data_IF_629126880845
#
_entry.id   IF_629126880845
#
_cell.length_a   1.000
_cell.length_b   1.000
_cell.length_c   1.000
_cell.angle_alpha   90.00
_cell.angle_beta   90.00
_cell.angle_gamma   90.00
#
_symmetry.space_group_name_H-M   'P 1'
#
loop_
_entity.id
_entity.type
_entity.pdbx_description
1 polymer ?
#
# COMPACT_ATOMS: atom_id res chain seq x y z
N UNK A 1 10.64 -10.79 -1.29
CA UNK A 1 12.28 -9.94 -1.70
C UNK A 1 12.27 -9.65 -3.10
N UNK A 2 12.05 -10.56 -4.00
CA UNK A 2 12.17 -10.61 -4.73
C UNK A 2 11.16 -8.85 -5.95
N UNK A 3 9.92 -9.28 -5.37
CA UNK A 3 9.16 -7.58 -5.49
C UNK A 3 9.83 -6.15 -5.19
N UNK A 4 10.54 -6.05 -4.06
CA UNK A 4 11.18 -5.37 -2.86
C UNK A 4 12.46 -5.10 -4.10
N UNK A 5 13.13 -6.07 -4.28
CA UNK A 5 14.65 -5.43 -5.09
C UNK A 5 14.14 -5.00 -6.63
N UNK A 6 12.95 -5.12 -6.91
CA UNK A 6 12.50 -4.88 -8.37
C UNK A 6 11.69 -3.46 -8.30
N UNK A 7 11.31 -3.09 -7.80
CA UNK A 7 10.77 -1.37 -6.95
C UNK A 7 11.79 -0.77 -7.07
N UNK A 8 13.09 -1.10 -6.02
CA UNK A 8 14.20 -0.54 -5.95
C UNK A 8 14.85 -0.38 -7.01
N UNK A 9 14.50 -0.68 -8.51
CA UNK A 9 14.92 -0.36 -9.71
C UNK A 9 14.73 1.01 -10.38
N UNK A 10 13.37 1.23 -9.80
CA UNK A 10 12.62 2.25 -10.34
C UNK A 10 12.90 3.48 -9.54
N UNK A 11 13.70 3.31 -8.03
CA UNK A 11 14.07 4.39 -7.55
C UNK A 11 15.47 4.76 -7.39
N UNK A 12 16.47 3.65 -8.42
CA UNK A 12 17.57 3.91 -8.47
C UNK A 12 18.24 5.25 -9.20
N UNK A 13 17.40 5.33 -10.26
CA UNK A 13 17.95 6.65 -10.87
C UNK A 13 18.08 8.16 -10.28
N UNK A 14 16.45 8.03 -9.04
CA UNK A 14 16.79 9.15 -7.82
C UNK A 14 17.51 9.20 -6.53
N UNK A 15 18.76 7.93 -6.29
CA UNK A 15 19.55 7.32 -5.51
C UNK A 15 19.81 9.32 -4.87
N UNK A 16 20.85 10.06 -5.53
CA UNK A 16 21.32 11.00 -5.27
C UNK A 16 20.07 12.15 -4.15
N UNK A 17 18.96 12.12 -4.38
CA UNK A 17 17.78 12.83 -3.97
C UNK A 17 17.63 12.29 -2.83
N UNK A 18 17.89 11.04 -2.87
CA UNK A 18 17.39 9.99 -1.48
C UNK A 18 18.39 10.33 -0.54
N UNK A 19 19.67 10.35 -0.91
CA UNK A 19 20.75 10.11 -0.21
C UNK A 19 20.79 11.51 0.72
N UNK A 20 20.42 12.98 -0.23
CA UNK A 20 20.43 14.14 0.32
C UNK A 20 18.97 14.02 1.18
N UNK A 21 17.85 13.34 0.85
CA UNK A 21 16.56 13.73 1.84
C UNK A 21 17.41 12.61 3.34
N UNK A 22 17.80 11.46 3.11
CA UNK A 22 18.59 10.65 4.13
C UNK A 22 18.97 11.33 5.00
N UNK A 23 19.94 12.79 4.48
CA UNK A 23 21.42 13.39 5.07
C UNK A 23 20.13 14.39 6.41
N UNK A 24 19.17 14.91 5.95
CA UNK A 24 18.01 15.83 6.29
C UNK A 24 17.46 15.14 6.90
N UNK A 25 16.96 14.02 6.88
CA UNK A 25 16.33 12.87 7.77
C UNK A 25 17.49 12.69 9.28
N UNK A 26 18.42 12.62 9.19
CA UNK A 26 19.20 12.35 10.32
C UNK A 26 20.02 13.66 11.33
N UNK A 27 19.82 14.82 10.07
CA UNK A 27 19.87 16.00 11.03
C UNK A 27 18.34 16.36 11.86
N UNK A 28 17.58 15.49 11.50
CA UNK A 28 16.07 16.35 12.17
C UNK A 28 16.16 15.41 13.22
N UNK A 29 16.34 13.84 13.38
CA UNK A 29 16.75 13.16 14.16
C UNK A 29 17.79 13.34 15.53
N UNK A 30 19.05 14.18 15.02
CA UNK A 30 19.78 14.49 15.46
C UNK A 30 19.44 15.75 16.85
N UNK A 31 18.37 16.45 15.87
CA UNK A 31 17.65 17.85 16.30
C UNK A 31 16.69 17.47 17.78
N UNK A 32 16.37 16.06 17.41
CA UNK A 32 15.85 15.48 18.36
C UNK A 32 15.74 15.10 19.83
N UNK A 33 16.95 14.32 19.42
CA UNK A 33 17.98 14.19 20.12
C UNK A 33 18.63 15.46 21.24
N UNK A 34 19.21 16.63 20.65
CA UNK A 34 19.47 17.29 21.11
C UNK A 34 18.22 18.10 21.90
N UNK A 35 17.01 18.13 21.76
CA UNK A 35 16.55 18.53 22.37
C UNK A 35 16.19 18.11 23.80
N UNK A 36 16.20 16.84 23.43
CA UNK A 36 16.17 16.14 24.67
C UNK A 36 16.97 15.84 26.21
N UNK A 37 18.35 16.35 24.91
CA UNK A 37 19.67 17.26 25.86
C UNK A 37 19.84 18.20 26.65
N UNK A 38 19.27 19.06 25.60
CA UNK A 38 18.95 20.54 26.00
C UNK A 38 18.27 20.88 27.69
N UNK A 39 17.23 19.64 27.88
CA UNK A 39 16.55 19.47 28.72
C UNK A 39 17.51 19.86 30.62
N UNK A 40 18.51 19.01 30.41
CA UNK A 40 19.58 18.93 31.41
C UNK A 40 20.24 20.67 31.83
N UNK A 41 20.57 21.31 30.62
CA UNK A 41 21.69 22.64 30.87
C UNK A 41 20.52 23.88 31.53
N UNK A 42 18.96 23.41 30.76
CA UNK A 42 17.93 24.73 31.69
C UNK A 42 17.97 24.11 32.98
N UNK A 43 17.36 22.94 32.83
CA UNK A 43 17.25 22.64 34.71
C UNK A 43 18.95 23.02 35.38
N UNK A 44 19.87 22.74 35.08
CA UNK A 44 21.04 22.71 36.31
C UNK A 44 21.50 24.29 36.20
N UNK A 45 21.67 24.66 34.84
CA UNK A 45 22.67 26.20 34.52
C UNK A 45 21.86 26.94 34.93
N UNK A 46 20.59 27.03 34.19
CA UNK A 46 19.33 28.34 34.48
C UNK A 46 18.91 28.45 36.04
N UNK A 47 18.05 26.75 36.41
CA UNK A 47 17.47 27.27 37.80
C UNK A 47 18.56 27.03 38.91
N UNK A 48 19.32 26.25 38.73
CA UNK A 48 20.25 25.53 39.48
C UNK A 48 21.18 26.81 39.77
N UNK A 49 21.99 27.04 39.20
CA UNK A 49 23.03 27.60 39.22
C UNK A 49 22.84 29.35 39.03
N UNK A 50 21.23 29.71 38.29
CA UNK A 50 20.72 30.87 38.52
C UNK A 50 22.12 31.66 37.21
N UNK A 51 22.61 31.32 36.11
CA UNK A 51 23.28 32.00 35.35
C UNK A 51 22.72 32.99 34.48
N UNK A 52 22.34 34.17 34.41
CA UNK A 52 21.39 34.77 33.56
C UNK A 52 22.06 35.01 32.32
N UNK A 53 23.74 34.70 31.58
CA UNK A 53 23.98 34.21 30.68
C UNK A 53 23.17 33.38 29.73
N UNK A 54 23.24 32.32 31.07
CA UNK A 54 22.20 31.05 29.84
C UNK A 54 20.92 31.21 29.47
N UNK A 55 20.14 31.91 30.62
CA UNK A 55 19.17 32.57 30.21
C UNK A 55 18.72 33.55 28.92
N UNK A 56 19.45 33.72 28.43
CA UNK A 56 19.21 34.44 27.04
C UNK A 56 20.16 33.75 25.78
N UNK A 57 21.02 32.60 26.25
CA UNK A 57 21.78 31.98 25.15
C UNK A 57 20.41 30.94 24.67
N UNK A 58 19.85 30.11 25.93
CA UNK A 58 19.42 28.95 25.29
C UNK A 58 18.49 28.83 24.85
N UNK A 59 16.93 30.07 25.21
CA UNK A 59 15.93 30.05 24.67
C UNK A 59 16.36 31.01 23.01
N UNK A 60 17.28 31.29 22.78
CA UNK A 60 17.84 31.37 21.71
C UNK A 60 18.17 30.64 20.81
N UNK A 61 19.40 29.70 21.05
CA UNK A 61 20.08 28.41 20.78
C UNK A 61 18.66 27.02 20.58
N UNK A 62 17.54 27.21 21.26
CA UNK A 62 16.41 26.17 21.16
C UNK A 62 15.66 27.28 19.51
N UNK A 63 15.42 28.33 19.50
CA UNK A 63 15.03 28.83 17.97
C UNK A 63 15.17 28.43 17.06
N UNK A 64 16.45 28.76 16.70
CA UNK A 64 17.66 28.10 16.10
C UNK A 64 17.76 26.87 16.24
N UNK A 65 17.71 25.78 16.64
CA UNK A 65 17.40 24.66 16.62
C UNK A 65 16.25 24.14 16.19
N UNK A 66 15.06 24.79 16.25
CA UNK A 66 13.89 24.53 15.86
C UNK A 66 13.81 25.40 14.10
N UNK A 67 14.53 26.58 13.93
CA UNK A 67 14.05 26.90 12.35
C UNK A 67 15.05 25.79 11.81
N UNK A 68 16.01 25.61 12.26
CA UNK A 68 17.20 24.56 11.73
C UNK A 68 16.60 23.10 11.62
N UNK A 69 16.19 22.59 12.51
CA UNK A 69 14.94 21.64 12.47
C UNK A 69 14.15 21.57 11.11
N UNK A 70 13.24 22.57 11.47
CA UNK A 70 12.31 22.93 10.04
C UNK A 70 12.13 23.42 8.77
N UNK A 71 13.49 23.93 8.51
CA UNK A 71 14.39 23.67 7.36
C UNK A 71 15.03 22.21 6.70
N UNK A 72 15.19 21.54 7.47
CA UNK A 72 15.57 20.29 7.44
C UNK A 72 14.76 19.24 7.49
N UNK A 73 13.21 19.46 7.98
CA UNK A 73 12.22 18.96 7.85
C UNK A 73 11.48 19.15 6.76
N UNK A 74 11.08 20.33 5.76
CA UNK A 74 10.75 20.45 4.98
C UNK A 74 11.44 19.65 3.68
N UNK A 75 13.14 19.92 3.47
CA UNK A 75 13.76 19.55 2.27
C UNK A 75 13.47 18.34 2.58
N UNK A 76 13.44 17.81 3.52
CA UNK A 76 13.38 16.25 3.59
C UNK A 76 12.44 15.47 3.29
N UNK A 77 11.36 15.70 3.52
CA UNK A 77 9.48 15.78 2.84
C UNK A 77 9.54 15.71 1.56
N UNK A 78 10.23 16.93 0.81
CA UNK A 78 10.06 18.02 -0.37
C UNK A 78 10.46 16.90 -1.00
N UNK A 79 11.98 16.10 -0.68
CA UNK A 79 12.89 15.04 -1.48
C UNK A 79 12.15 13.91 -2.10
N UNK A 80 11.63 13.63 -0.66
CA UNK A 80 10.87 12.28 -0.28
C UNK A 80 9.55 12.54 -1.53
N UNK A 81 9.20 13.00 -1.07
CA UNK A 81 7.80 13.21 -1.74
C UNK A 81 7.91 13.50 -3.30
N UNK A 82 9.11 14.44 -3.81
CA UNK A 82 9.55 14.30 -5.05
C UNK A 82 9.92 12.81 -5.91
N UNK A 83 10.71 12.24 -5.13
CA UNK A 83 11.41 11.01 -5.68
C UNK A 83 10.12 10.03 -5.68
N UNK A 84 8.96 9.82 -4.61
CA UNK A 84 7.97 9.69 -4.58
C UNK A 84 7.25 9.29 -5.63
N UNK A 85 6.38 10.74 -6.01
CA UNK A 85 5.48 11.01 -7.14
C UNK A 85 6.61 10.42 -8.82
N UNK A 86 7.81 11.24 -8.83
CA UNK A 86 8.42 10.49 -10.36
C UNK A 86 8.28 8.61 -10.33
N UNK A 87 8.88 7.80 -9.31
CA UNK A 87 9.03 6.44 -9.15
C UNK A 87 7.47 6.19 -9.61
N UNK A 88 6.44 7.08 -9.07
CA UNK A 88 4.75 6.67 -9.36
C UNK A 88 4.87 6.87 -10.91
N UNK A 89 4.94 7.60 -11.89
CA UNK A 89 5.06 8.65 -12.83
C UNK A 89 5.74 7.21 -13.71
N UNK A 90 6.69 6.54 -13.43
CA UNK A 90 8.06 6.15 -14.12
C UNK A 90 7.03 4.68 -13.92
N UNK A 91 6.43 3.90 -12.96
CA UNK A 91 5.59 2.95 -12.98
C UNK A 91 3.87 3.12 -13.69
N UNK A 92 3.30 4.28 -13.50
CA UNK A 92 2.14 4.62 -14.49
C UNK A 92 2.77 4.34 -15.92
N UNK A 93 3.47 4.94 -16.54
CA UNK A 93 3.93 4.61 -17.74
C UNK A 93 4.17 3.38 -18.18
N UNK A 94 5.11 2.72 -17.12
CA UNK A 94 5.10 1.38 -17.97
C UNK A 94 3.86 0.12 -18.00
N UNK A 95 2.93 0.76 -16.71
CA UNK A 95 2.16 -0.14 -16.67
C UNK A 95 0.86 0.39 -17.67
N UNK A 96 0.43 1.70 -17.70
CA UNK A 96 -0.16 2.20 -19.18
C UNK A 96 0.42 1.36 -20.34
N UNK A 97 1.30 1.43 -20.82
CA UNK A 97 2.53 0.91 -22.05
C UNK A 97 2.20 -1.14 -22.30
N UNK A 98 2.09 -1.11 -20.87
CA UNK A 98 2.08 -3.20 -20.90
C UNK A 98 0.17 -2.84 -21.16
N UNK A 99 -0.73 -2.33 -20.52
CA UNK A 99 -1.86 -2.31 -20.77
C UNK A 99 -2.46 -2.15 -22.43
N UNK A 100 -1.77 -1.18 -22.90
CA UNK A 100 -1.96 -1.12 -24.34
C UNK A 100 -1.33 -1.97 -24.89
N UNK A 101 -0.56 -2.71 -24.58
CA UNK A 101 -0.21 -3.91 -25.47
C UNK A 101 -1.19 -5.30 -25.03
N UNK A 102 -2.25 -5.52 -24.32
CA UNK A 102 -2.80 -6.88 -24.03
C UNK A 102 -3.27 -6.35 -25.07
N UNK A 103 -4.20 -7.61 -25.63
CA UNK A 103 -5.09 -8.41 -26.78
C UNK A 103 -6.45 -7.56 -25.95
N UNK A 104 -7.39 -7.65 -27.00
CA UNK A 104 -8.81 -7.36 -26.45
C UNK A 104 -9.73 -8.61 -25.82
N UNK A 105 -9.27 -9.99 -25.91
CA UNK A 105 -9.47 -10.54 -24.42
C UNK A 105 -9.00 -10.41 -23.33
N UNK A 106 -7.96 -9.53 -22.93
CA UNK A 106 -7.77 -9.34 -21.70
C UNK A 106 -8.87 -8.44 -21.42
N UNK A 107 -9.32 -7.38 -21.86
CA UNK A 107 -10.36 -6.51 -21.62
C UNK A 107 -11.98 -7.44 -21.48
N UNK A 108 -12.31 -7.91 -21.95
CA UNK A 108 -13.26 -8.85 -22.14
C UNK A 108 -13.59 -9.51 -20.84
N UNK A 109 -12.27 -10.05 -20.10
CA UNK A 109 -11.93 -10.88 -18.89
C UNK A 109 -11.82 -10.05 -17.72
N UNK A 110 -11.09 -8.84 -17.80
CA UNK A 110 -10.79 -7.98 -16.91
C UNK A 110 -11.75 -6.64 -16.92
N UNK A 111 -13.01 -6.50 -16.02
CA UNK A 111 -13.76 -5.20 -16.02
C UNK A 111 -12.77 -3.75 -16.01
N UNK A 112 -12.96 -2.92 -16.71
CA UNK A 112 -12.34 -1.78 -17.15
C UNK A 112 -11.86 -1.15 -15.71
N UNK A 113 -12.86 -1.21 -14.93
CA UNK A 113 -12.78 -0.48 -13.69
C UNK A 113 -12.10 -0.73 -13.09
N UNK A 114 -11.32 -2.14 -13.13
CA UNK A 114 -10.17 -3.04 -12.19
C UNK A 114 -9.15 -2.21 -12.92
N UNK A 115 -8.46 -2.22 -14.01
CA UNK A 115 -7.57 -1.62 -14.77
C UNK A 115 -7.45 -0.10 -14.21
N UNK A 116 -8.40 0.57 -13.99
CA UNK A 116 -8.44 2.35 -13.71
C UNK A 116 -8.10 1.99 -12.26
N UNK A 117 -8.64 1.17 -11.57
CA UNK A 117 -8.64 1.27 -10.23
C UNK A 117 -6.66 0.70 -10.07
N UNK A 118 -6.39 -0.27 -10.45
CA UNK A 118 -5.14 -0.63 -10.78
C UNK A 118 -3.98 0.54 -11.00
N UNK A 119 -4.23 1.25 -11.92
CA UNK A 119 -3.83 2.54 -12.30
C UNK A 119 -3.35 3.68 -11.64
N UNK A 120 -4.43 3.93 -10.81
CA UNK A 120 -4.92 5.09 -10.05
C UNK A 120 -4.38 4.84 -8.50
N UNK A 121 -5.54 3.71 -7.79
CA UNK A 121 -5.29 3.25 -6.55
C UNK A 121 -3.93 2.48 -5.81
N UNK A 122 -4.21 1.74 -7.00
CA UNK A 122 -3.01 1.05 -6.23
C UNK A 122 -1.14 1.42 -6.45
N UNK A 123 -1.26 2.08 -8.01
CA UNK A 123 -0.13 2.90 -7.89
C UNK A 123 0.36 4.17 -6.53
N UNK A 124 -0.80 4.74 -6.30
CA UNK A 124 -1.19 5.22 -5.39
C UNK A 124 -0.25 4.67 -3.75
N UNK A 125 -0.83 3.43 -3.83
CA UNK A 125 -1.08 2.62 -2.70
C UNK A 125 0.98 2.38 -2.76
N UNK A 126 1.46 2.21 -3.66
CA UNK A 126 2.91 1.99 -4.03
C UNK A 126 3.84 3.65 -3.20
N UNK A 127 2.93 4.16 -4.26
CA UNK A 127 3.84 5.89 -4.02
C UNK A 127 3.73 5.95 -2.55
N UNK A 128 2.67 6.13 -1.37
CA UNK A 128 2.60 6.19 -0.02
C UNK A 128 3.42 5.06 0.35
N UNK A 129 3.77 4.16 0.12
CA UNK A 129 4.47 2.94 0.83
C UNK A 129 6.23 3.52 0.10
N UNK A 130 6.76 3.93 -0.99
CA UNK A 130 7.92 4.36 -1.22
C UNK A 130 8.10 6.21 -0.79
N UNK A 131 7.21 6.91 -0.35
CA UNK A 131 7.45 8.06 0.06
C UNK A 131 7.23 8.39 1.61
N UNK A 132 6.15 8.08 1.88
CA UNK A 132 5.77 8.58 3.56
C UNK A 132 6.05 7.70 4.04
N UNK A 133 5.87 6.04 4.22
CA UNK A 133 6.18 4.89 4.82
C UNK A 133 7.50 4.59 5.39
N UNK A 134 8.29 4.56 3.91
CA UNK A 134 9.80 4.71 3.75
C UNK A 134 10.62 5.74 4.67
N UNK A 135 9.96 7.22 5.02
CA UNK A 135 10.79 8.14 4.98
C UNK A 135 10.13 7.83 6.56
N UNK A 136 8.70 7.57 7.30
CA UNK A 136 8.39 7.03 8.57
C UNK A 136 9.20 6.88 9.01
N UNK A 137 9.64 5.24 8.48
CA UNK A 137 10.49 4.21 8.94
C UNK A 137 11.98 4.58 8.79
N UNK A 138 12.17 4.92 8.06
CA UNK A 138 14.06 5.48 8.26
C UNK A 138 13.60 6.79 9.39
N UNK A 139 13.56 7.80 9.39
CA UNK A 139 13.73 8.47 10.60
C UNK A 139 13.11 8.63 11.51
N UNK A 140 11.93 7.36 12.03
CA UNK A 140 11.95 7.22 13.07
C UNK A 140 12.79 5.85 13.74
N UNK A 141 13.42 5.09 13.07
CA UNK A 141 14.69 4.54 13.29
C UNK A 141 15.91 5.26 13.59
N UNK A 142 16.23 6.28 13.25
CA UNK A 142 17.07 6.89 12.96
C UNK A 142 17.09 8.07 14.72
N UNK A 143 15.59 8.72 14.74
CA UNK A 143 15.12 8.98 16.24
C UNK A 143 15.27 8.18 16.93
N UNK A 144 14.96 6.88 17.06
CA UNK A 144 14.99 6.32 18.23
C UNK A 144 16.39 6.05 18.39
N UNK A 145 17.63 5.24 17.41
CA UNK A 145 18.79 5.29 17.54
C UNK A 145 19.57 6.67 18.44
N UNK A 146 18.76 7.93 17.88
CA UNK A 146 19.73 9.13 18.31
C UNK A 146 18.75 9.25 20.02
N UNK A 147 17.66 9.16 20.04
CA UNK A 147 17.72 9.33 21.64
C UNK A 147 17.93 7.83 22.45
N UNK A 148 18.02 6.24 21.81
CA UNK A 148 18.98 5.80 22.88
C UNK A 148 20.39 6.03 22.77
N UNK A 149 20.42 6.46 21.99
CA UNK A 149 22.40 7.22 22.45
C UNK A 149 22.22 8.16 23.75
N UNK A 150 21.08 9.02 23.57
CA UNK A 150 21.27 10.20 24.45
C UNK A 150 20.89 9.77 25.79
N UNK A 151 19.99 8.48 26.56
CA UNK A 151 19.56 7.99 27.14
C UNK A 151 21.24 7.13 27.50
N UNK A 152 21.27 6.07 26.86
CA UNK A 152 22.81 5.71 27.46
C UNK A 152 23.98 6.41 27.77
N UNK A 153 23.97 7.28 27.02
CA UNK A 153 24.98 8.95 27.11
C UNK A 153 24.78 9.55 28.61
N UNK A 154 23.54 9.70 28.99
CA UNK A 154 22.96 10.39 30.33
C UNK A 154 23.31 9.57 31.53
N UNK A 155 22.73 8.63 31.69
CA UNK A 155 22.73 7.05 32.61
C UNK A 155 22.63 5.92 31.96
N UNK A 156 23.48 5.50 32.01
CA UNK A 156 23.64 3.73 31.46
C UNK A 156 23.32 2.98 32.33
N UNK A 157 23.19 3.04 33.26
CA UNK A 157 22.62 2.12 34.42
C UNK A 157 21.43 2.00 34.43
N UNK A 158 20.62 3.63 34.80
CA UNK A 158 19.10 3.70 34.83
C UNK A 158 18.64 3.38 33.31
N UNK A 159 19.34 3.76 32.15
CA UNK A 159 19.03 3.12 30.98
C UNK A 159 18.99 1.99 30.38
N UNK A 160 20.03 0.21 31.28
CA UNK A 160 19.74 -0.35 31.09
C UNK A 160 18.42 -1.01 32.43
N UNK A 161 17.97 -0.69 33.12
CA UNK A 161 16.72 -0.28 34.06
C UNK A 161 15.55 -0.54 32.91
N UNK A 162 15.50 0.91 32.83
CA UNK A 162 14.41 1.11 31.59
C UNK A 162 13.95 0.08 30.27
N UNK A 163 14.98 0.10 29.82
CA UNK A 163 15.01 -1.15 28.80
C UNK A 163 14.68 -2.46 29.00
N UNK A 164 14.87 -3.05 30.39
CA UNK A 164 14.39 -4.12 30.84
C UNK A 164 12.99 -3.94 31.42
N UNK A 165 12.55 -2.86 31.90
CA UNK A 165 11.02 -2.63 31.95
C UNK A 165 10.25 -2.81 30.18
N UNK A 166 10.92 -2.29 29.04
CA UNK A 166 10.20 -1.95 27.95
C UNK A 166 9.95 -3.42 27.25
N UNK A 167 10.56 -5.01 27.10
CA UNK A 167 10.34 -5.75 26.77
C UNK A 167 8.44 -6.56 27.54
N UNK A 168 8.82 -6.24 28.99
CA UNK A 168 7.70 -6.52 29.86
C UNK A 168 6.39 -5.52 29.08
N UNK A 169 6.07 -4.26 29.08
CA UNK A 169 5.43 -3.05 28.04
C UNK A 169 5.25 -3.85 26.53
N UNK A 170 6.19 -4.46 25.97
CA UNK A 170 6.38 -4.50 24.22
C UNK A 170 5.10 -6.01 24.13
N UNK A 171 5.39 -7.04 25.28
CA UNK A 171 4.65 -8.46 24.73
C UNK A 171 3.41 -7.96 25.40
N UNK A 172 2.56 -7.55 26.29
CA UNK A 172 1.01 -7.26 26.14
C UNK A 172 0.61 -6.55 24.91
N UNK A 173 1.25 -5.37 24.20
CA UNK A 173 1.11 -4.93 23.27
C UNK A 173 0.37 -5.55 22.14
N UNK A 174 1.79 -6.52 21.53
CA UNK A 174 1.35 -7.88 20.74
C UNK A 174 0.49 -8.87 20.73
N UNK A 175 0.18 -9.48 21.91
CA UNK A 175 -0.27 -10.14 22.40
C UNK A 175 -1.73 -9.45 22.25
N UNK A 176 -2.27 -8.35 21.89
CA UNK A 176 -3.29 -7.53 22.26
C UNK A 176 -3.60 -7.13 21.06
N UNK A 177 -2.65 -6.94 19.72
CA UNK A 177 -2.72 -6.79 18.70
C UNK A 177 -3.23 -8.02 17.95
N UNK A 178 -2.42 -9.01 18.47
CA UNK A 178 -2.52 -10.81 17.95
C UNK A 178 -3.90 -11.37 18.60
N UNK A 179 -4.57 -10.63 19.28
CA UNK A 179 -6.02 -11.16 19.79
C UNK A 179 -7.18 -10.10 19.09
N UNK A 180 -6.58 -8.92 18.69
CA UNK A 180 -7.40 -7.98 18.39
C UNK A 180 -7.77 -8.02 16.88
N UNK A 181 -6.66 -8.83 15.51
CA UNK A 181 -6.58 -8.84 14.94
C UNK A 181 -7.88 -10.40 14.54
N UNK A 182 -7.54 -11.19 15.31
CA UNK A 182 -8.34 -12.37 15.13
C UNK A 182 -9.64 -12.06 15.40
N UNK A 183 -10.39 -11.44 16.41
CA UNK A 183 -11.77 -10.99 15.95
C UNK A 183 -12.17 -9.71 15.44
N UNK A 184 -11.54 -8.99 15.20
CA UNK A 184 -11.84 -8.28 13.85
C UNK A 184 -11.85 -8.74 12.38
N UNK A 185 -10.89 -10.05 11.97
CA UNK A 185 -11.55 -10.94 11.50
C UNK A 185 -13.10 -11.55 11.25
N UNK A 186 -12.86 -11.95 12.34
CA UNK A 186 -14.49 -12.87 12.78
C UNK A 186 -15.80 -11.48 12.53
N UNK A 187 -15.47 -10.07 12.74
CA UNK A 187 -16.37 -8.90 12.60
C UNK A 187 -16.45 -8.54 11.43
N UNK A 188 -15.90 -8.82 10.57
CA UNK A 188 -15.46 -8.86 9.24
C UNK A 188 -16.50 -10.21 8.60
N UNK A 189 -16.12 -11.32 8.94
CA UNK A 189 -17.20 -12.25 8.32
C UNK A 189 -18.75 -12.00 8.86
N UNK A 190 -19.34 -10.95 9.62
CA UNK A 190 -20.31 -11.79 10.71
C UNK A 190 -20.87 -10.07 9.46
N UNK A 191 -20.31 -9.08 9.61
CA UNK A 191 -20.59 -7.91 8.80
C UNK A 191 -21.01 -8.40 7.62
N UNK A 192 -20.04 -9.31 6.39
CA UNK A 192 -20.43 -9.78 5.12
C UNK A 192 -21.85 -10.54 5.22
N UNK A 193 -21.71 -11.33 6.38
CA UNK A 193 -23.01 -12.37 6.13
C UNK A 193 -24.36 -11.37 6.35
N UNK A 194 -24.61 -10.24 7.43
CA UNK A 194 -25.20 -9.66 7.12
C UNK A 194 -25.53 -9.04 6.00
N UNK A 195 -24.76 -8.21 5.42
CA UNK A 195 -24.48 -7.77 3.84
C UNK A 195 -25.54 -8.38 3.24
N UNK A 196 -25.06 -10.43 2.91
CA UNK A 196 -25.44 -10.70 2.32
C UNK A 196 -27.11 -11.09 2.41
N UNK A 197 -27.07 -11.63 4.03
CA UNK A 197 -28.78 -11.64 3.80
C UNK A 197 -29.28 -9.77 3.68
N UNK A 198 -28.95 -8.80 3.95
CA UNK A 198 -29.61 -7.73 3.45
C UNK A 198 -30.06 -7.79 1.43
N UNK A 199 -28.64 -8.57 1.26
CA UNK A 199 -28.64 -8.65 -0.41
C UNK A 199 -29.89 -8.93 -1.16
N UNK A 200 -30.03 -10.30 -0.34
CA UNK A 200 -31.00 -11.76 -0.94
C UNK A 200 -32.37 -11.12 -0.28
N UNK A 201 -32.78 -10.45 0.94
CA UNK A 201 -33.90 -10.07 1.34
C UNK A 201 -34.88 -8.88 0.06
N UNK A 202 -33.68 -7.94 0.49
CA UNK A 202 -33.83 -6.37 -0.65
C UNK A 202 -33.89 -7.05 -2.43
N UNK A 203 -33.88 -7.61 -2.76
CA UNK A 203 -33.54 -8.55 -4.13
C UNK A 203 -34.68 -9.17 -3.94
N UNK A 204 -35.04 -10.12 -3.19
CA UNK A 204 -36.42 -10.99 -3.26
C UNK A 204 -37.42 -10.41 -2.63
N UNK A 205 -37.28 -8.83 -2.15
CA UNK A 205 -38.28 -8.39 -1.18
C UNK A 205 -40.04 -9.02 -1.78
N UNK A 206 -39.79 -9.14 -3.69
CA UNK A 206 -41.38 -9.40 -4.03
C UNK A 206 -41.97 -10.75 -3.28
N UNK A 207 -40.85 -11.69 -3.08
CA UNK A 207 -40.97 -13.19 -2.78
C UNK A 207 -41.57 -12.92 -1.02
N UNK A 208 -40.99 -11.90 -0.44
CA UNK A 208 -41.28 -12.06 1.48
C UNK A 208 -42.65 -11.23 1.27
N UNK A 209 -42.67 -10.47 0.43
CA UNK A 209 -44.38 -9.97 0.27
C UNK A 209 -45.49 -10.77 -0.15
N UNK A 210 -45.15 -11.82 -1.13
CA UNK A 210 -46.16 -12.27 -1.89
C UNK A 210 -46.43 -13.74 -1.00
N UNK A 211 -45.40 -14.05 0.38
CA UNK A 211 -45.72 -15.20 1.07
C UNK A 211 -46.02 -14.47 2.48
N UNK A 212 -46.22 -13.47 2.64
CA UNK A 212 -46.46 -12.36 4.11
C UNK A 212 -45.36 -12.86 4.74
N UNK A 213 -44.26 -13.16 4.77
CA UNK A 213 -43.29 -13.48 5.50
C UNK A 213 -42.28 -12.79 6.45
N UNK A 214 -42.38 -11.37 6.78
CA UNK A 214 -41.96 -10.10 6.66
C UNK A 214 -41.56 -10.76 8.34
N UNK A 215 -42.40 -10.86 9.15
CA UNK A 215 -42.05 -11.16 10.73
C UNK A 215 -40.81 -12.22 11.17
N UNK A 216 -40.86 -13.47 9.88
CA UNK A 216 -39.91 -14.28 9.79
C UNK A 216 -38.72 -13.96 9.55
N UNK A 217 -38.82 -12.74 8.30
CA UNK A 217 -37.45 -12.37 7.92
C UNK A 217 -36.75 -11.29 8.87
N UNK A 218 -37.71 -10.69 9.36
CA UNK A 218 -37.34 -9.69 11.21
C UNK A 218 -36.88 -10.27 11.75
N UNK A 219 -37.20 -11.28 12.38
CA UNK A 219 -36.96 -12.32 13.39
C UNK A 219 -35.24 -12.94 12.72
N UNK A 220 -35.07 -13.17 11.31
CA UNK A 220 -33.97 -13.89 11.04
C UNK A 220 -32.63 -12.55 11.25
N UNK A 221 -33.24 -11.54 10.76
CA UNK A 221 -32.13 -9.97 10.68
C UNK A 221 -31.53 -9.75 12.40
N UNK A 222 -32.84 -9.95 13.30
CA UNK A 222 -32.42 -9.75 14.57
C UNK A 222 -31.14 -10.95 15.35
N UNK A 223 -31.39 -11.70 14.69
CA UNK A 223 -30.01 -13.09 15.39
C UNK A 223 -28.92 -12.86 14.27
N UNK A 224 -29.34 -12.49 13.03
CA UNK A 224 -27.45 -11.99 12.60
C UNK A 224 -27.32 -10.95 13.37
N UNK A 225 -28.01 -9.54 13.42
CA UNK A 225 -27.46 -8.63 13.84
C UNK A 225 -26.77 -8.69 15.13
N UNK A 226 -27.68 -9.29 16.04
CA UNK A 226 -26.89 -9.82 17.40
C UNK A 226 -26.07 -10.89 17.29
N UNK A 227 -25.17 -11.63 16.58
CA UNK A 227 -24.66 -12.29 15.94
C UNK A 227 -22.97 -11.01 15.71
N UNK A 228 -23.78 -10.28 14.91
CA UNK A 228 -22.76 -8.93 14.56
C UNK A 228 -22.42 -8.26 15.77
N UNK A 229 -23.13 -7.80 16.70
CA UNK A 229 -22.91 -7.35 18.09
C UNK A 229 -22.35 -7.87 19.27
N UNK A 230 -22.47 -8.73 19.33
CA UNK A 230 -21.55 -10.00 19.99
C UNK A 230 -20.10 -9.93 19.45
N UNK A 231 -19.75 -10.32 18.27
CA UNK A 231 -18.41 -9.80 17.66
C UNK A 231 -18.01 -8.57 18.00
N UNK A 232 -18.69 -7.04 17.45
CA UNK A 232 -17.83 -6.26 17.89
C UNK A 232 -18.39 -5.78 19.49
N UNK A 233 -18.74 -6.42 20.00
CA UNK A 233 -18.72 -6.33 21.89
C UNK A 233 -17.44 -6.93 22.08
N UNK A 234 -16.92 -8.22 22.33
CA UNK A 234 -15.84 -8.87 21.55
C UNK A 234 -14.45 -8.18 21.75
N UNK A 235 -14.68 -7.09 20.34
CA UNK A 235 -13.47 -6.78 19.68
C UNK A 235 -13.50 -4.99 20.91
N UNK A 236 -14.59 -4.73 21.25
CA UNK A 236 -14.11 -3.96 22.60
C UNK A 236 -13.90 -4.18 23.36
N UNK A 237 -14.26 -5.26 24.27
CA UNK A 237 -13.82 -5.56 25.37
C UNK A 237 -11.95 -5.68 25.17
N UNK A 238 -11.54 -6.56 24.55
CA UNK A 238 -10.06 -6.15 23.95
C UNK A 238 -9.46 -4.89 23.83
N UNK A 239 -10.28 -3.60 23.24
CA UNK A 239 -9.79 -2.16 22.92
C UNK A 239 -9.69 -1.64 24.65
N UNK A 240 -10.42 -2.23 25.17
CA UNK A 240 -11.40 -1.24 26.40
C UNK A 240 -10.17 -1.66 27.58
N UNK A 241 -9.33 -3.15 27.80
CA UNK A 241 -8.79 -3.60 28.43
C UNK A 241 -7.25 -3.08 28.30
N UNK A 242 -6.91 -2.74 26.56
CA UNK A 242 -5.99 -2.24 26.62
C UNK A 242 -4.93 -1.23 26.82
N UNK A 243 -6.06 -0.04 27.32
CA UNK A 243 -5.47 1.08 28.11
C UNK A 243 -5.05 1.54 29.24
N UNK A 244 -5.99 0.60 30.46
CA UNK A 244 -5.61 0.48 31.17
C UNK A 244 -4.35 -0.12 32.17
N UNK A 245 -4.26 -1.28 31.38
CA UNK A 245 -2.53 -2.20 31.61
C UNK A 245 -1.98 -1.46 31.12
N UNK A 246 -1.75 -0.69 29.64
CA UNK A 246 -0.91 0.45 29.90
C UNK A 246 -0.58 1.80 30.67
N UNK A 247 -1.49 1.59 31.19
CA UNK A 247 -1.45 2.84 32.39
C UNK A 247 -1.03 2.42 33.34
N UNK A 248 -0.92 1.21 33.39
CA UNK A 248 -0.41 0.57 35.00
C UNK A 248 0.79 0.24 34.54
N UNK A 249 1.21 -0.09 33.44
CA UNK A 249 2.74 -0.23 33.15
C UNK A 249 3.89 0.98 33.08
N UNK A 250 2.95 2.14 32.37
CA UNK A 250 3.51 3.25 32.36
C UNK A 250 3.63 4.19 33.87
N UNK A 251 2.81 3.80 34.90
CA UNK A 251 2.92 4.22 36.11
C UNK A 251 3.95 3.55 36.98
N UNK A 252 3.94 1.98 36.71
CA UNK A 252 5.28 1.32 37.34
C UNK A 252 6.80 1.99 36.58
N UNK A 253 6.57 2.00 35.17
CA UNK A 253 7.91 2.73 34.94
C UNK A 253 8.01 3.92 34.92
N UNK A 254 7.24 4.48 35.18
CA UNK A 254 8.02 6.08 36.37
C UNK A 254 8.27 5.56 37.54
N UNK A 255 7.31 5.13 38.80
CA UNK A 255 7.43 5.13 39.62
C UNK A 255 8.96 4.04 40.03
N UNK A 256 9.00 3.38 38.94
CA UNK A 256 10.67 3.02 38.99
C UNK A 256 11.83 4.03 38.71
N UNK A 257 11.57 4.83 37.92
CA UNK A 257 12.52 5.97 37.14
C UNK A 257 12.66 6.46 38.36
N UNK A 258 11.42 7.50 38.90
CA UNK A 258 11.64 7.80 40.10
C UNK A 258 12.41 7.47 41.35
N UNK A 259 11.92 6.63 41.68
CA UNK A 259 12.39 5.98 42.67
C UNK A 259 14.47 5.85 42.46
N UNK A 260 14.69 4.97 41.50
CA UNK A 260 16.31 4.97 41.34
C UNK A 260 16.92 6.23 40.84
N UNK A 261 16.28 7.14 40.16
CA UNK A 261 16.60 8.40 39.27
C UNK A 261 16.77 9.46 40.56
N UNK A 262 15.61 9.27 41.65
CA UNK A 262 15.78 10.20 42.60
C UNK A 262 16.67 9.79 43.84
N UNK A 263 17.49 8.64 44.04
CA UNK A 263 17.85 8.24 45.06
C UNK A 263 19.44 8.69 44.40
N UNK A 264 19.34 8.34 43.16
CA UNK A 264 20.90 8.84 42.61
C UNK A 264 21.15 10.29 42.82
N UNK A 265 20.28 11.45 42.64
CA UNK A 265 20.30 12.54 43.19
C UNK A 265 20.05 12.98 44.24
N UNK A 266 19.36 12.41 45.14
CA UNK A 266 20.10 12.59 46.66
C UNK A 266 20.80 11.94 46.93
N UNK A 267 21.61 11.14 46.72
CA UNK A 267 23.43 10.51 47.35
C UNK A 267 24.19 11.32 46.31
N UNK A 268 23.96 12.12 45.65
CA UNK A 268 24.83 13.64 45.00
C UNK A 268 25.28 12.72 43.81
N UNK A 269 25.38 11.47 43.50
CA UNK A 269 25.56 10.91 42.23
C UNK A 269 25.36 10.89 40.66
N UNK A 270 24.19 12.35 40.95
CA UNK A 270 23.29 12.48 39.38
C UNK A 270 22.58 13.88 40.05
N UNK A 271 22.77 14.75 38.84
CA UNK A 271 22.01 16.11 38.67
C UNK A 271 20.09 15.88 38.39
N UNK A 272 19.58 16.76 38.91
CA UNK A 272 17.99 17.03 38.72
C UNK A 272 17.69 16.79 37.06
N UNK A 273 18.70 18.19 36.61
CA UNK A 273 18.45 17.98 34.63
C UNK A 273 18.88 16.67 34.25
N UNK A 274 19.88 16.18 34.73
CA UNK A 274 19.97 14.47 34.16
C UNK A 274 19.12 13.64 34.20
N UNK A 275 18.42 13.98 35.32
CA UNK A 275 17.37 12.96 35.83
C UNK A 275 16.03 13.08 34.54
N UNK A 276 15.74 14.63 34.50
CA UNK A 276 14.96 15.31 33.66
C UNK A 276 15.32 15.03 32.41
N UNK A 277 16.42 15.62 31.33
CA UNK A 277 16.99 14.89 30.26
C UNK A 277 16.92 13.74 29.89
N UNK A 278 17.04 12.68 31.17
CA UNK A 278 16.82 11.28 30.74
C UNK A 278 15.62 10.48 30.54
N UNK A 279 14.50 11.14 31.36
CA UNK A 279 13.09 11.37 31.48
C UNK A 279 12.32 11.74 30.34
N UNK A 280 12.78 12.89 29.74
CA UNK A 280 12.35 13.25 28.56
C UNK A 280 12.42 12.05 27.18
N UNK A 281 14.05 12.20 27.02
CA UNK A 281 14.61 11.16 26.56
C UNK A 281 13.63 9.79 25.90
N UNK A 282 13.09 9.35 27.46
CA UNK A 282 12.20 8.02 27.29
C UNK A 282 11.35 8.28 26.77
N UNK A 283 10.56 9.28 27.78
CA UNK A 283 8.97 9.53 26.72
C UNK A 283 9.09 9.64 25.31
N UNK A 284 9.95 10.52 24.87
CA UNK A 284 10.21 10.91 23.30
C UNK A 284 10.25 9.80 22.45
N UNK A 285 11.20 8.92 23.04
CA UNK A 285 11.59 7.70 22.82
C UNK A 285 10.35 6.85 22.00
N UNK A 286 9.07 6.90 22.88
CA UNK A 286 7.71 6.19 22.86
C UNK A 286 7.21 6.29 21.70
N UNK A 287 6.93 7.27 20.89
CA UNK A 287 6.04 7.75 20.39
C UNK A 287 6.82 7.00 18.44
N UNK A 288 7.90 7.45 18.48
CA UNK A 288 8.56 6.79 17.03
C UNK A 288 8.71 5.17 16.84
N UNK A 289 8.88 4.51 18.34
CA UNK A 289 8.59 3.34 18.26
C UNK A 289 7.42 2.46 18.07
N UNK A 290 6.02 3.41 18.41
CA UNK A 290 5.11 3.19 18.35
C UNK A 290 4.49 3.55 16.46
N UNK A 291 4.81 4.55 16.20
CA UNK A 291 4.82 4.88 14.76
C UNK A 291 5.06 3.54 13.82
N UNK A 292 6.30 3.35 14.27
CA UNK A 292 7.28 1.83 13.36
C UNK A 292 6.44 0.75 13.10
N UNK A 293 5.22 0.92 14.45
CA UNK A 293 5.07 -0.33 14.73
C UNK A 293 3.35 -0.52 13.85
N UNK A 294 2.95 0.83 13.58
CA UNK A 294 2.08 1.51 12.49
C UNK A 294 2.38 1.14 10.96
N UNK A 295 3.55 1.66 10.95
CA UNK A 295 3.86 1.23 9.89
C UNK A 295 4.03 -0.18 9.14
N UNK A 296 4.27 -0.99 9.54
CA UNK A 296 4.08 -2.47 8.80
C UNK A 296 2.76 -2.66 8.36
N UNK A 297 1.88 -2.46 8.79
CA UNK A 297 0.44 -2.55 7.75
C UNK A 297 0.85 -1.23 6.32
N UNK A 298 1.45 -0.95 6.65
CA UNK A 298 1.44 0.29 4.79
C UNK A 298 2.20 -0.79 4.05
N UNK A 299 3.04 -0.60 4.92
CA UNK A 299 4.35 -1.62 4.12
C UNK A 299 3.47 -2.99 2.91
N UNK A 300 2.53 -4.08 3.84
CA UNK A 300 1.94 -4.67 4.21
C UNK A 300 0.77 -4.41 2.63
N UNK A 301 0.35 -3.42 2.60
CA UNK A 301 -0.72 -2.92 1.54
C UNK A 301 0.21 -2.74 0.23
N UNK A 302 0.89 -1.45 0.45
CA UNK A 302 2.09 -1.44 -0.45
C UNK A 302 2.06 -2.57 -1.54
N UNK A 303 2.98 -3.54 -0.92
CA UNK A 303 3.68 -5.50 -1.44
C UNK A 303 2.23 -5.16 -2.16
N UNK A 304 1.21 -5.94 -1.39
CA UNK A 304 0.29 -6.09 -2.51
C UNK A 304 -0.50 -5.64 -3.87
N UNK A 305 -0.41 -4.74 -3.21
CA UNK A 305 -0.62 -3.51 -4.81
C UNK A 305 0.52 -3.94 -5.91
N UNK A 306 1.75 -3.57 -5.25
CA UNK A 306 3.02 -4.12 -6.10
C UNK A 306 2.63 -5.26 -6.69
N UNK A 307 2.27 -6.36 -5.96
CA UNK A 307 2.63 -7.69 -6.74
C UNK A 307 0.74 -7.30 -7.97
N UNK A 308 -0.08 -7.24 -7.88
CA UNK A 308 -0.88 -6.88 -8.74
C UNK A 308 -0.54 -5.97 -10.31
N UNK A 309 0.01 -4.96 -9.71
CA UNK A 309 0.68 -3.77 -10.91
C UNK A 309 1.79 -4.66 -11.67
N UNK A 310 2.65 -5.45 -10.91
CA UNK A 310 3.97 -6.25 -11.56
C UNK A 310 2.97 -7.44 -12.56
N UNK A 311 2.11 -8.01 -12.08
CA UNK A 311 1.08 -9.11 -12.88
C UNK A 311 0.94 -8.49 -14.27
N UNK A 312 0.26 -6.96 -14.25
CA UNK A 312 0.00 -6.67 -15.14
C UNK A 312 1.24 -6.36 -16.48
N UNK A 313 1.79 -5.59 -15.30
CA UNK A 313 3.14 -5.51 -16.07
C UNK A 313 3.98 -6.21 -16.93
N UNK A 314 4.12 -7.67 -16.34
CA UNK A 314 4.90 -8.70 -17.13
C UNK A 314 3.66 -9.63 -17.44
N UNK A 315 2.83 -9.69 -17.91
CA UNK A 315 1.69 -10.31 -18.52
C UNK A 315 2.15 -10.17 -20.00
N UNK A 316 2.35 -11.82 -20.72
CA UNK A 316 2.78 -11.26 -21.94
C UNK A 316 1.63 -11.29 -22.54
N UNK A 317 1.42 -10.28 -23.76
CA UNK A 317 0.08 -10.40 -24.67
C UNK A 317 -0.08 -11.95 -25.86
N UNK A 318 -1.15 -12.25 -25.51
CA UNK A 318 -1.61 -13.87 -25.99
C UNK A 318 -1.36 -13.71 -27.21
N UNK A 319 -1.44 -12.82 -28.23
CA UNK A 319 -1.30 -12.28 -29.44
C UNK A 319 0.45 -12.11 -29.68
N UNK A 320 1.05 -12.92 -30.34
CA UNK A 320 2.40 -12.29 -30.64
C UNK A 320 2.66 -12.56 -32.16
N UNK A 321 3.20 -11.37 -32.61
CA UNK A 321 4.09 -11.52 -34.20
C UNK A 321 4.57 -12.73 -34.02
N UNK A 322 5.04 -13.08 -35.21
CA UNK A 322 6.08 -14.25 -35.72
C UNK A 322 7.30 -13.41 -35.56
N UNK A 323 8.79 -13.46 -35.52
CA UNK A 323 10.13 -13.51 -35.67
C UNK A 323 9.98 -12.66 -37.46
N UNK A 324 9.73 -13.47 -38.25
CA UNK A 324 9.71 -13.54 -39.70
C UNK A 324 8.14 -12.99 -39.93
N UNK A 325 7.29 -12.47 -38.99
CA UNK A 325 5.81 -12.09 -39.95
C UNK A 325 6.16 -11.00 -41.17
N UNK A 326 5.52 -11.38 -42.18
CA UNK A 326 5.48 -10.22 -43.25
C UNK A 326 4.80 -9.10 -43.53
N UNK A 327 5.57 -7.63 -43.76
CA UNK A 327 4.85 -6.88 -43.82
C UNK A 327 3.36 -6.88 -44.58
N UNK A 328 2.28 -6.39 -44.72
CA UNK A 328 1.08 -6.26 -46.05
C UNK A 328 1.51 -5.30 -46.23
N UNK A 329 1.86 -4.70 -47.42
CA UNK A 329 2.49 -3.64 -48.73
C UNK A 329 1.27 -3.97 -50.17
N UNK A 330 0.55 -3.24 -50.22
CA UNK A 330 -0.39 -2.95 -51.18
C UNK A 330 -1.86 -4.02 -51.71
N UNK A 331 -2.27 -3.72 -50.42
CA UNK A 331 -3.97 -5.00 -50.26
C UNK A 331 -4.21 -4.64 -51.47
N UNK A 332 -4.32 -6.23 -51.88
CA UNK A 332 -5.56 -5.89 -53.42
C UNK A 332 -7.18 -6.10 -52.95
N UNK A 333 -7.30 -6.31 -51.35
CA UNK A 333 -8.66 -6.70 -50.41
C UNK A 333 -9.30 -7.63 -50.72
N UNK A 334 -8.84 -9.37 -51.06
CA UNK A 334 -9.68 -9.97 -50.92
C UNK A 334 -9.47 -10.95 -49.44
N UNK A 335 -10.24 -11.49 -49.22
CA UNK A 335 -10.47 -12.20 -47.22
C UNK A 335 -11.07 -13.56 -47.35
N UNK A 336 -10.28 -14.11 -46.76
CA UNK A 336 -11.00 -15.58 -47.11
C UNK A 336 -10.71 -16.32 -45.23
N UNK A 337 -12.28 -16.75 -45.39
CA UNK A 337 -12.16 -17.62 -43.99
C UNK A 337 -12.07 -19.19 -45.05
N UNK A 338 -11.22 -19.88 -44.27
CA UNK A 338 -11.20 -21.65 -44.27
C UNK A 338 -11.07 -21.93 -43.15
N UNK A 339 -12.19 -23.14 -43.20
CA UNK A 339 -12.87 -23.86 -41.83
C UNK A 339 -12.39 -23.36 -40.45
N UNK A 340 -12.78 -21.77 -40.87
CA UNK A 340 -12.33 -21.32 -39.22
C UNK A 340 -13.20 -21.56 -38.15
N UNK A 341 -12.97 -21.88 -37.01
CA UNK A 341 -13.58 -21.97 -35.60
C UNK A 341 -12.78 -20.94 -34.77
N UNK A 342 -13.71 -21.10 -33.81
CA UNK A 342 -13.50 -19.62 -32.62
C UNK A 342 -14.28 -20.09 -31.40
N UNK A 343 -13.45 -20.05 -30.56
CA UNK A 343 -13.79 -20.04 -29.24
C UNK A 343 -13.73 -19.29 -28.09
N UNK A 344 -14.50 -18.49 -27.24
CA UNK A 344 -14.57 -17.71 -26.33
C UNK A 344 -14.66 -18.30 -25.30
N UNK A 345 -12.90 -18.53 -24.23
CA UNK A 345 -12.84 -19.58 -23.36
C UNK A 345 -13.12 -21.09 -23.96
N UNK A 346 -13.95 -21.54 -23.23
CA UNK A 346 -14.43 -23.11 -23.85
C UNK A 346 -15.77 -23.61 -24.62
N UNK A 347 -16.39 -22.32 -25.33
CA UNK A 347 -17.42 -22.00 -25.38
C UNK A 347 -17.27 -21.65 -27.61
N UNK A 348 -17.24 -22.73 -28.45
CA UNK A 348 -17.58 -22.39 -29.39
C UNK A 348 -18.27 -21.26 -29.89
N UNK A 349 -18.31 -20.14 -30.82
CA UNK A 349 -19.04 -19.05 -30.81
C UNK A 349 -18.91 -19.35 -32.79
N UNK A 350 -17.85 -19.64 -33.48
CA UNK A 350 -17.75 -19.95 -34.79
C UNK A 350 -17.24 -21.40 -35.13
N UNK A 351 -17.93 -22.19 -36.09
CA UNK A 351 -17.90 -23.58 -36.17
C UNK A 351 -17.94 -23.12 -37.42
N UNK A 352 -16.19 -23.73 -38.23
CA UNK A 352 -16.61 -24.43 -39.75
C UNK A 352 -16.87 -23.46 -40.45
N UNK A 353 -15.91 -22.20 -40.44
CA UNK A 353 -16.68 -20.99 -41.52
C UNK A 353 -15.87 -21.14 -42.50
N UNK A 354 -16.35 -20.75 -43.52
CA UNK A 354 -16.07 -20.60 -44.79
C UNK A 354 -16.69 -19.86 -45.69
N UNK A 355 -16.13 -18.82 -46.13
CA UNK A 355 -16.10 -17.11 -46.64
C UNK A 355 -15.28 -16.96 -47.60
N UNK A 356 -15.56 -16.71 -48.15
CA UNK A 356 -14.39 -15.59 -49.40
C UNK A 356 -14.57 -14.41 -49.68
N UNK A 357 -14.45 -13.24 -49.45
CA UNK A 357 -15.08 -11.56 -49.76
C UNK A 357 -14.31 -11.31 -50.66
N UNK A 358 -14.18 -11.05 -51.89
CA UNK A 358 -13.73 -10.38 -53.26
C UNK A 358 -13.09 -8.91 -52.95
N UNK A 359 -12.61 -8.20 -53.74
CA UNK A 359 -11.93 -7.15 -54.02
C UNK A 359 -13.28 -6.26 -54.19
N UNK A 360 -13.80 -5.36 -53.51
CA UNK A 360 -14.53 -4.45 -53.92
C UNK A 360 -16.55 -4.51 -53.75
N UNK A 361 -16.08 -5.71 -53.17
CA UNK A 361 -17.63 -6.70 -52.46
C UNK A 361 -18.09 -5.67 -51.17
N UNK A 362 -18.92 -5.84 -51.12
CA UNK A 362 -20.15 -5.07 -50.14
C UNK A 362 -20.61 -6.21 -49.21
N UNK A 363 -20.46 -6.87 -48.24
CA UNK A 363 -20.57 -8.32 -47.58
C UNK A 363 -21.64 -7.68 -46.28
N UNK A 364 -23.35 -8.21 -46.25
CA UNK A 364 -23.71 -8.32 -45.29
C UNK A 364 -23.55 -9.06 -44.40
N UNK A 365 -23.64 -8.95 -42.69
CA UNK A 365 -23.53 -10.24 -42.31
C UNK A 365 -24.77 -9.95 -41.07
N UNK A 366 -26.07 -11.13 -41.35
CA UNK A 366 -27.12 -10.49 -40.65
C UNK A 366 -27.60 -11.96 -39.79
N UNK A 367 -28.35 -12.26 -38.94
CA UNK A 367 -28.29 -12.52 -38.02
C UNK A 367 -29.02 -12.22 -36.38
N UNK A 368 -29.68 -12.82 -35.61
CA UNK A 368 -29.66 -12.76 -34.07
C UNK A 368 -28.66 -12.43 -33.24
N UNK A 369 -29.24 -11.91 -32.27
CA UNK A 369 -27.86 -11.11 -30.95
C UNK A 369 -27.61 -12.33 -30.54
N UNK A 370 -26.10 -12.31 -30.34
CA UNK A 370 -25.31 -13.36 -29.61
C UNK A 370 -24.66 -14.55 -30.95
N UNK A 371 -24.95 -14.29 -31.75
CA UNK A 371 -24.43 -15.46 -32.83
C UNK A 371 -23.26 -15.41 -33.27
N UNK A 372 -22.64 -14.22 -33.01
CA UNK A 372 -20.94 -14.01 -33.64
C UNK A 372 -20.58 -13.34 -34.50
N UNK A 373 -21.73 -12.51 -35.20
CA UNK A 373 -21.74 -11.27 -36.21
C UNK A 373 -20.08 -10.61 -35.84
N UNK A 374 -20.00 -10.22 -34.53
CA UNK A 374 -19.06 -8.89 -33.99
C UNK A 374 -18.01 -10.13 -33.77
N UNK A 375 -17.83 -11.23 -33.86
CA UNK A 375 -16.43 -12.16 -33.49
C UNK A 375 -16.14 -12.60 -34.76
N UNK A 376 -17.15 -12.73 -35.95
CA UNK A 376 -16.64 -12.42 -37.11
C UNK A 376 -16.12 -11.57 -37.85
N UNK A 377 -16.46 -10.50 -37.60
CA UNK A 377 -15.65 -8.67 -37.65
C UNK A 377 -14.27 -8.74 -37.01
N UNK A 378 -13.92 -9.21 -35.82
CA UNK A 378 -13.44 -8.70 -34.84
C UNK A 378 -12.13 -9.64 -35.38
N UNK A 379 -12.46 -11.02 -36.03
CA UNK A 379 -10.91 -11.95 -36.24
C UNK A 379 -10.19 -11.30 -37.33
N UNK A 380 -10.77 -10.30 -37.86
CA UNK A 380 -9.97 -9.99 -39.32
C UNK A 380 -9.04 -8.97 -38.99
N UNK A 381 -9.25 -7.59 -38.13
CA UNK A 381 -7.55 -6.95 -37.75
C UNK A 381 -7.13 -7.96 -36.77
N UNK A 382 -7.46 -8.92 -36.82
CA UNK A 382 -6.63 -10.37 -35.37
C UNK A 382 -6.86 -9.28 -34.31
N UNK A 383 -7.83 -9.32 -33.46
CA UNK A 383 -7.94 -8.74 -32.06
C UNK A 383 -7.84 -10.21 -31.27
N UNK A 384 -8.47 -11.28 -32.17
CA UNK A 384 -8.54 -12.72 -31.63
C UNK A 384 -7.63 -13.41 -32.76
N UNK A 385 -6.83 -14.84 -32.08
CA UNK A 385 -6.60 -15.51 -32.73
C UNK A 385 -7.42 -16.59 -33.53
N UNK A 386 -7.60 -17.10 -34.44
CA UNK A 386 -8.86 -18.22 -34.61
C UNK A 386 -8.42 -19.78 -33.96
N UNK A 387 -8.95 -20.40 -33.50
CA UNK A 387 -8.83 -21.88 -32.71
C UNK A 387 -8.34 -22.93 -33.89
N UNK A 388 -8.84 -22.87 -34.60
CA UNK A 388 -8.94 -23.74 -35.45
C UNK A 388 -9.20 -22.88 -37.19
N UNK A 389 -8.89 -23.78 -38.11
CA UNK A 389 -8.29 -23.09 -39.73
C UNK A 389 -7.51 -22.08 -40.00
N UNK A 390 -7.70 -21.38 -41.03
CA UNK A 390 -7.21 -20.14 -41.28
C UNK A 390 -8.11 -19.02 -41.88
N UNK A 391 -7.42 -17.77 -41.44
CA UNK A 391 -8.30 -16.61 -41.66
C UNK A 391 -6.80 -15.55 -42.98
N UNK A 392 -7.37 -15.73 -44.18
CA UNK A 392 -6.38 -15.25 -45.05
C UNK A 392 -6.70 -13.87 -45.40
N UNK A 393 -5.50 -13.07 -45.61
CA UNK A 393 -5.63 -11.43 -46.74
C UNK A 393 -4.72 -12.06 -47.71
N UNK A 394 -4.87 -11.49 -48.89
CA UNK A 394 -4.65 -11.81 -49.91
C UNK A 394 -3.99 -13.27 -50.21
N UNK A 395 -4.13 -14.27 -49.78
CA UNK A 395 -3.91 -15.42 -49.49
C UNK A 395 -2.87 -15.71 -48.82
N UNK A 396 -1.94 -14.56 -47.39
CA UNK A 396 -1.35 -14.80 -46.52
C UNK A 396 -2.97 -14.88 -45.48
N UNK A 397 -1.99 -15.80 -44.11
CA UNK A 397 -2.48 -16.29 -43.11
C UNK A 397 -1.91 -14.87 -42.21
N UNK A 398 -3.01 -14.24 -41.30
CA UNK A 398 -3.29 -13.05 -40.85
C UNK A 398 -2.67 -13.30 -39.71
N UNK A 399 -1.86 -14.76 -39.22
CA UNK A 399 -1.03 -15.34 -38.60
C UNK A 399 0.72 -14.84 -38.52
N UNK A 400 0.69 -14.75 -40.00
CA UNK A 400 1.84 -14.66 -40.57
C UNK A 400 2.42 -12.87 -40.87
N UNK A 401 1.37 -12.16 -40.54
CA UNK A 401 1.48 -10.47 -41.04
C UNK A 401 1.73 -9.75 -39.65
N UNK A 402 2.55 -8.99 -40.06
CA UNK A 402 2.81 -7.91 -38.63
C UNK A 402 1.17 -7.03 -38.17
N UNK A 403 1.05 -6.87 -37.53
CA UNK A 403 -0.19 -6.50 -36.83
C UNK A 403 -0.29 -4.91 -37.08
N UNK A 404 0.51 -4.35 -37.16
CA UNK A 404 0.86 -2.83 -37.51
C UNK A 404 0.08 -2.75 -38.80
N UNK A 405 0.53 -3.43 -40.10
CA UNK A 405 0.58 -3.07 -41.17
C UNK A 405 -0.75 -3.78 -41.29
N UNK A 406 -1.86 -4.76 -41.34
CA UNK A 406 -2.84 -5.24 -40.82
C UNK A 406 -3.60 -4.64 -40.65
N UNK A 407 -3.42 -3.93 -40.00
CA UNK A 407 -4.65 -2.98 -39.49
C UNK A 407 -4.63 -1.51 -39.48
N UNK A 408 -3.51 -1.07 -40.28
CA UNK A 408 -3.69 0.33 -40.87
C UNK A 408 -4.72 -0.13 -42.79
N UNK A 409 -4.09 -0.99 -43.19
CA UNK A 409 -5.47 -1.48 -44.32
C UNK A 409 -6.01 -1.65 -43.69
#
# INVERSE_FOLDING_TARGET
MALYLRLLKYVKPYWVKLLLAMIFMAMVSASNGLTAFIVKPVLDKIFFEKNASMLLIVPVGIILLYLAKGVCDYFQSYLMGYVGQKVVTDIRNVLFRALQSQPLSFFDRTPTGISISRVINDVNLIQNTVSDTLTAVLKDALTVVALVFVVFYRDWKLAIISFLILPFAIYPIINFGKRLRRVSIRTQKSVARLTNFLHENITGQRIVKAFCMEPYEEKRFEEENFNLFQTIMKRYRIRALSSPIMEALGGIAVAVIIWYGGSQVISGKSTPGNFFSFTAALLMLYEPIKRLNKENHNIQQGLAATERVFEIIDRQPEIKEKKDAKELVNVEGTIEFLNVSFKYEERYILKNINLTINKGEVVAIVGESGVGKTTLVNLIPRFYDVTEGSLRIDGIDVRDLKLKSLREN
#
